data_IF_406497954904
#
_entry.id   IF_406497954904
#
_cell.length_a   1.000
_cell.length_b   1.000
_cell.length_c   1.000
_cell.angle_alpha   90.00
_cell.angle_beta   90.00
_cell.angle_gamma   90.00
#
_symmetry.space_group_name_H-M   'P 1'
#
loop_
_entity.id
_entity.type
_entity.pdbx_description
1 polymer ?
#
# COMPACT_ATOMS: atom_id res chain seq x y z
N UNK A 1 -4.15 -5.40 -3.55
CA UNK A 1 -2.88 -4.19 -2.65
C UNK A 1 -3.53 -3.09 -2.05
N UNK A 2 -3.54 -2.47 -1.08
CA UNK A 2 -4.71 -1.01 -0.83
C UNK A 2 -3.38 -0.64 -0.14
N UNK A 3 -3.44 1.01 -0.55
CA UNK A 3 -1.81 1.70 0.34
C UNK A 3 -1.83 2.95 0.00
N UNK A 4 -1.13 4.38 0.25
CA UNK A 4 -0.98 5.24 -0.01
C UNK A 4 0.05 5.09 -1.24
N UNK A 5 0.28 6.20 -1.57
CA UNK A 5 1.38 6.34 -2.66
C UNK A 5 2.87 5.64 -2.39
N UNK A 6 3.80 5.59 -2.76
CA UNK A 6 5.40 5.14 -2.73
C UNK A 6 5.04 3.95 -1.53
N UNK A 7 4.28 2.79 -1.54
CA UNK A 7 4.46 1.83 -0.57
C UNK A 7 4.32 0.02 -1.25
N UNK A 8 5.08 0.55 -2.38
CA UNK A 8 5.27 -0.82 -3.32
C UNK A 8 4.63 -1.97 -4.01
N UNK A 9 3.00 -1.25 -3.78
CA UNK A 9 2.01 -1.56 -4.41
C UNK A 9 2.13 -2.39 -6.10
N UNK A 10 3.25 -1.25 -6.73
CA UNK A 10 3.41 -2.07 -8.41
C UNK A 10 4.08 -2.78 -7.91
N UNK A 11 5.07 -2.89 -8.02
CA UNK A 11 6.53 -3.84 -7.50
C UNK A 11 6.22 -4.93 -7.09
N UNK A 12 5.33 -5.03 -5.35
CA UNK A 12 4.97 -6.20 -5.38
C UNK A 12 3.86 -6.91 -6.18
N UNK A 13 2.90 -6.28 -6.70
CA UNK A 13 1.63 -6.61 -7.89
C UNK A 13 2.39 -7.65 -8.96
N UNK A 14 3.87 -6.71 -9.11
CA UNK A 14 4.54 -7.76 -10.47
C UNK A 14 5.07 -8.42 -9.95
N UNK A 15 5.75 -9.15 -8.71
CA UNK A 15 6.30 -9.92 -8.15
C UNK A 15 5.16 -10.79 -7.76
N UNK A 16 4.08 -11.07 -7.33
CA UNK A 16 2.70 -11.93 -7.38
C UNK A 16 2.79 -12.38 -8.34
N UNK A 17 2.44 -11.32 -9.67
CA UNK A 17 1.98 -11.98 -10.89
C UNK A 17 3.02 -12.96 -11.61
N UNK A 18 4.38 -13.00 -11.07
CA UNK A 18 5.07 -13.86 -11.38
C UNK A 18 4.98 -15.23 -10.93
N UNK A 19 4.30 -15.24 -9.59
CA UNK A 19 3.71 -16.41 -8.99
C UNK A 19 2.63 -16.70 -9.31
N UNK A 20 1.49 -16.05 -10.48
CA UNK A 20 0.56 -16.82 -10.93
C UNK A 20 -0.83 -15.96 -10.15
N UNK A 21 -0.41 -15.15 -9.39
CA UNK A 21 -1.53 -14.67 -8.67
C UNK A 21 -1.40 -13.58 -9.46
N UNK A 22 -3.21 -13.12 -9.24
CA UNK A 22 -4.27 -12.17 -9.99
C UNK A 22 -4.25 -10.77 -8.97
N UNK A 23 -3.75 -9.64 -8.92
CA UNK A 23 -3.47 -8.62 -8.14
C UNK A 23 -3.84 -7.27 -8.68
N UNK A 24 -5.19 -6.72 -8.00
CA UNK A 24 -5.20 -5.16 -8.47
C UNK A 24 -4.47 -4.26 -7.40
N UNK A 25 -4.34 -2.86 -7.60
CA UNK A 25 -4.11 -2.12 -6.34
C UNK A 25 -5.08 -1.42 -6.41
N UNK A 26 -5.13 -0.83 -4.99
CA UNK A 26 -6.00 0.53 -4.97
C UNK A 26 -4.88 1.61 -4.00
N UNK A 27 -5.38 2.99 -4.87
CA UNK A 27 -4.22 3.89 -3.84
C UNK A 27 -5.53 4.23 -2.91
N UNK A 28 -4.96 4.60 -1.33
CA UNK A 28 -5.56 5.07 -0.98
C UNK A 28 -5.40 6.78 -0.87
N UNK A 29 -6.46 7.64 -1.27
CA UNK A 29 -6.18 9.00 -1.25
C UNK A 29 -7.36 9.75 -0.29
N UNK A 30 -7.52 10.31 0.52
CA UNK A 30 -8.28 11.28 1.60
C UNK A 30 -9.31 11.93 0.68
N UNK A 31 -9.17 12.41 -0.51
CA UNK A 31 -10.05 13.41 -1.32
C UNK A 31 -10.26 12.73 -2.61
N UNK A 32 -10.50 11.29 -2.38
CA UNK A 32 -11.01 10.38 -3.33
C UNK A 32 -11.58 9.00 -2.24
N UNK A 33 -13.14 8.91 -2.74
CA UNK A 33 -13.68 7.76 -2.10
C UNK A 33 -13.27 6.60 -2.60
N UNK A 34 -13.46 5.44 -1.92
CA UNK A 34 -12.27 3.89 -2.23
C UNK A 34 -13.73 3.36 -3.44
N UNK A 35 -13.65 2.67 -4.01
CA UNK A 35 -14.51 1.81 -4.77
C UNK A 35 -15.25 1.14 -4.02
N UNK A 36 -16.85 0.93 -3.51
CA UNK A 36 -17.94 0.27 -2.88
C UNK A 36 -17.41 -0.97 -3.29
N UNK A 37 -17.15 -1.36 -4.36
CA UNK A 37 -16.75 -2.93 -4.15
C UNK A 37 -15.82 -3.41 -3.41
N UNK A 38 -14.42 -2.50 -2.90
CA UNK A 38 -13.41 -3.01 -2.16
C UNK A 38 -14.34 -3.56 -0.85
N UNK A 39 -15.33 -3.08 -0.55
CA UNK A 39 -16.19 -3.24 1.25
C UNK A 39 -16.99 -4.86 0.39
N UNK A 40 -17.45 -5.07 -0.61
CA UNK A 40 -17.97 -5.98 -0.98
C UNK A 40 -16.70 -7.56 -0.83
N UNK A 41 -15.41 -7.09 -0.90
CA UNK A 41 -14.63 -8.16 -1.15
C UNK A 41 -14.25 -8.59 -0.24
N UNK A 42 -14.58 -10.16 0.23
CA UNK A 42 -13.46 -10.74 1.54
C UNK A 42 -12.19 -9.86 1.99
N UNK A 43 -12.48 -9.58 3.16
CA UNK A 43 -11.25 -9.25 3.91
C UNK A 43 -9.87 -10.17 3.63
N UNK A 44 -10.41 -11.42 3.49
CA UNK A 44 -8.98 -12.00 3.65
C UNK A 44 -8.38 -12.09 2.49
N UNK A 45 -8.95 -11.63 1.56
CA UNK A 45 -7.89 -11.47 -0.26
C UNK A 45 -7.91 -9.95 -0.47
N UNK A 46 -7.77 -8.81 0.86
CA UNK A 46 -7.13 -7.58 0.82
C UNK A 46 -5.70 -7.42 1.85
N UNK A 47 -4.89 -7.11 1.41
CA UNK A 47 -3.37 -7.04 1.89
C UNK A 47 -3.51 -4.88 1.87
N UNK A 48 -3.14 -4.56 3.42
CA UNK A 48 -3.01 -3.25 2.88
C UNK A 48 -1.68 -2.87 3.47
N UNK A 49 -0.57 -2.01 3.24
CA UNK A 49 0.99 -2.04 2.88
C UNK A 49 0.88 -0.91 3.62
N UNK A 50 1.31 -0.39 4.38
CA UNK A 50 2.18 0.83 5.42
C UNK A 50 3.48 0.74 5.33
N UNK A 51 3.59 2.05 5.49
CA UNK A 51 5.20 2.64 5.67
C UNK A 51 5.44 3.39 7.24
N UNK A 52 6.73 3.43 7.59
CA UNK A 52 7.11 4.53 8.58
C UNK A 52 7.06 6.14 7.43
N UNK A 53 6.15 6.97 8.38
CA UNK A 53 6.12 7.96 7.57
C UNK A 53 7.17 8.66 7.43
N UNK A 54 8.24 8.63 8.12
CA UNK A 54 9.76 10.02 8.04
C UNK A 54 10.06 8.95 6.91
N UNK A 55 10.01 7.85 6.43
CA UNK A 55 10.94 6.91 5.42
C UNK A 55 9.91 7.24 4.10
N UNK A 56 8.95 7.27 4.30
CA UNK A 56 7.68 7.81 2.80
C UNK A 56 8.10 9.14 2.46
N UNK A 57 8.17 10.45 3.42
CA UNK A 57 8.63 11.60 3.45
C UNK A 57 10.00 11.58 2.34
N UNK A 58 11.20 10.53 2.57
CA UNK A 58 12.21 10.78 1.70
C UNK A 58 12.43 9.96 0.36
N UNK A 59 11.16 9.05 0.66
CA UNK A 59 10.81 8.78 -1.18
C UNK A 59 10.27 9.35 -1.99
N UNK A 60 9.30 10.17 -1.27
CA UNK A 60 8.48 11.14 -1.81
C UNK A 60 9.47 12.38 -2.46
N UNK A 61 10.37 13.31 -1.33
CA UNK A 61 11.30 13.60 -1.71
C UNK A 61 12.40 13.51 -3.07
N UNK A 62 12.89 12.56 -3.21
CA UNK A 62 13.84 11.79 -3.94
C UNK A 62 12.75 12.12 -5.02
N UNK A 63 11.69 11.48 -5.36
CA UNK A 63 10.50 11.44 -6.48
C UNK A 63 10.38 12.81 -7.10
N UNK A 64 10.31 13.75 -6.10
CA UNK A 64 10.27 15.12 -6.68
C UNK A 64 11.60 15.29 -7.42
N UNK A 65 13.01 15.44 -6.68
CA UNK A 65 13.87 15.91 -7.21
C UNK A 65 14.28 14.84 -8.78
N UNK A 66 13.71 13.32 -8.90
CA UNK A 66 14.10 13.21 -10.09
C UNK A 66 13.06 13.78 -11.09
N UNK A 67 12.17 13.85 -10.86
CA UNK A 67 10.79 15.15 -12.08
C UNK A 67 11.42 16.21 -11.98
N UNK A 68 12.70 16.67 -11.44
CA UNK A 68 12.81 18.24 -12.01
C UNK A 68 11.82 19.31 -10.82
N UNK A 69 11.28 18.41 -10.45
CA UNK A 69 10.16 19.25 -9.33
C UNK A 69 10.81 19.84 -7.92
N UNK A 70 10.07 21.54 -7.82
CA UNK A 70 10.76 21.87 -6.41
C UNK A 70 9.23 22.22 -5.96
N UNK A 71 9.29 21.58 -4.78
CA UNK A 71 8.18 22.51 -3.43
C UNK A 71 6.63 22.01 -3.37
N UNK A 72 6.93 20.80 -4.25
CA UNK A 72 5.36 20.44 -4.37
C UNK A 72 4.68 19.94 -3.01
N UNK A 73 4.55 20.55 -2.04
CA UNK A 73 4.80 21.22 -0.59
C UNK A 73 3.80 20.04 -0.24
N UNK A 74 2.63 19.34 -0.94
CA UNK A 74 1.65 18.39 -0.63
C UNK A 74 2.16 17.08 -0.57
N UNK A 75 2.49 16.57 -1.53
CA UNK A 75 3.08 15.46 -1.68
C UNK A 75 4.38 14.73 -0.79
N UNK A 76 4.88 16.06 -0.21
CA UNK A 76 5.96 15.47 0.05
C UNK A 76 5.73 16.25 1.40
N UNK A 77 5.08 16.60 2.24
CA UNK A 77 4.89 17.13 3.26
C UNK A 77 4.65 16.36 4.88
N UNK A 78 5.04 16.02 5.68
CA UNK A 78 5.05 15.40 6.66
C UNK A 78 3.73 15.53 7.37
N UNK A 79 2.90 16.47 6.99
CA UNK A 79 1.65 16.27 7.78
C UNK A 79 0.31 15.70 6.83
N UNK A 80 0.89 16.13 5.16
CA UNK A 80 0.38 15.21 4.31
C UNK A 80 0.16 13.75 4.71
N UNK A 81 1.64 13.52 5.01
CA UNK A 81 1.94 12.22 4.85
C UNK A 81 0.78 11.41 6.38
N UNK A 82 1.34 12.30 7.21
CA UNK A 82 0.64 11.72 8.43
C UNK A 82 -1.08 11.23 8.43
N UNK A 83 -1.78 12.55 7.41
CA UNK A 83 -3.16 12.35 7.08
C UNK A 83 -3.18 11.64 6.16
N UNK A 84 -2.59 11.07 5.21
CA UNK A 84 -2.75 10.04 4.38
C UNK A 84 -2.85 8.28 5.14
N UNK A 85 -1.93 8.31 6.18
CA UNK A 85 -1.35 7.24 6.52
C UNK A 85 -2.99 6.87 7.69
N UNK A 86 -3.37 8.51 8.30
CA UNK A 86 -4.41 7.93 8.98
C UNK A 86 -5.77 7.97 8.38
N UNK A 87 -6.04 8.33 7.44
CA UNK A 87 -7.09 7.91 6.23
C UNK A 87 -7.21 6.27 6.07
N UNK A 88 -5.72 5.80 5.58
CA UNK A 88 -5.43 4.82 5.10
C UNK A 88 -5.49 3.56 6.55
N UNK A 89 -5.67 3.99 7.42
CA UNK A 89 -5.91 3.46 8.77
C UNK A 89 -7.10 3.05 8.82
N UNK A 90 -7.86 4.44 9.00
CA UNK A 90 -9.23 4.11 9.15
C UNK A 90 -9.98 3.37 8.32
N UNK A 91 -9.84 3.52 6.87
CA UNK A 91 -10.14 2.35 5.63
C UNK A 91 -9.53 0.74 5.83
N UNK A 92 -8.57 0.49 6.70
CA UNK A 92 -8.09 -1.08 6.89
C UNK A 92 -8.83 -1.49 8.05
N UNK A 93 -9.25 -0.50 9.19
CA UNK A 93 -10.06 -0.72 10.15
C UNK A 93 -10.95 -1.27 9.61
N UNK A 94 -11.97 -0.87 9.08
CA UNK A 94 -13.33 -0.90 8.67
C UNK A 94 -13.60 -2.22 7.62
N UNK A 95 -12.52 -2.04 6.45
CA UNK A 95 -12.65 -3.60 6.21
C UNK A 95 -12.03 -4.92 7.10
N UNK A 96 -10.72 -4.62 7.70
CA UNK A 96 -10.49 -5.63 8.43
C UNK A 96 -9.74 -6.60 7.96
N UNK A 97 -9.00 -6.04 6.97
CA UNK A 97 -8.02 -6.70 6.84
C UNK A 97 -6.43 -6.64 7.19
N UNK A 98 -5.24 -7.46 6.70
CA UNK A 98 -3.88 -7.80 7.24
C UNK A 98 -3.33 -6.95 7.08
N UNK A 99 -2.91 -6.01 7.78
CA UNK A 99 -1.66 -4.59 6.94
C UNK A 99 -0.54 -5.19 7.15
N UNK A 100 0.42 -4.86 6.11
CA UNK A 100 1.85 -5.22 6.08
C UNK A 100 3.19 -3.79 6.44
N UNK A 101 3.53 -3.93 7.56
CA UNK A 101 4.60 -2.60 6.97
C UNK A 101 5.98 -2.88 5.90
N UNK A 102 6.16 -2.54 4.93
CA UNK A 102 7.07 -2.29 4.33
C UNK A 102 8.39 -1.81 4.33
N UNK A 103 7.89 -0.58 5.52
CA UNK A 103 9.32 0.54 5.45
C UNK A 103 10.84 -0.15 5.06
N UNK A 104 10.92 -1.63 5.91
CA UNK A 104 12.27 -2.19 5.71
C UNK A 104 12.63 -3.45 4.87
N UNK A 105 11.33 -4.05 4.33
CA UNK A 105 11.56 -5.28 3.97
C UNK A 105 11.72 -4.95 1.65
N UNK A 106 12.64 -5.30 1.49
CA UNK A 106 12.52 -6.22 0.19
C UNK A 106 11.12 -6.35 -0.25
N UNK A 107 11.48 -6.46 -1.64
CA UNK A 107 9.73 -6.84 -2.43
C UNK A 107 9.63 -8.23 -2.30
N UNK A 108 10.96 -8.93 -2.37
CA UNK A 108 10.46 -10.39 -2.01
C UNK A 108 10.10 -10.84 -0.54
N UNK A 109 10.78 -10.06 0.40
CA UNK A 109 9.80 -10.21 2.07
C UNK A 109 8.89 -9.96 2.00
N UNK A 110 8.02 -9.11 1.60
CA UNK A 110 6.95 -8.82 1.77
C UNK A 110 6.24 -9.20 0.54
N UNK A 111 6.54 -10.01 -0.60
CA UNK A 111 5.73 -11.34 -1.36
C UNK A 111 5.52 -11.95 -0.30
N UNK A 112 6.29 -12.46 0.30
CA UNK A 112 6.58 -14.33 1.18
C UNK A 112 5.60 -13.91 2.15
N UNK A 113 5.63 -12.99 3.03
CA UNK A 113 4.81 -12.78 4.16
C UNK A 113 3.05 -13.04 3.49
N UNK A 114 2.78 -12.34 2.22
CA UNK A 114 1.79 -11.92 1.71
C UNK A 114 1.29 -13.09 1.20
N UNK A 115 2.23 -14.39 0.77
CA UNK A 115 2.07 -15.47 0.17
C UNK A 115 1.17 -16.56 1.51
N UNK A 116 1.91 -16.17 2.37
CA UNK A 116 1.60 -17.00 3.21
C UNK A 116 0.74 -16.70 4.26
N UNK A 117 0.01 -15.53 4.19
CA UNK A 117 -1.41 -14.71 4.89
C UNK A 117 -2.74 -15.68 3.82
N UNK A 118 -2.46 -15.64 2.55
CA UNK A 118 -2.89 -16.35 1.76
C UNK A 118 -3.15 -17.77 1.64
N UNK A 119 -2.32 -18.34 1.71
CA UNK A 119 -2.28 -19.47 2.27
C UNK A 119 -2.81 -20.34 3.40
N UNK A 120 -2.60 -19.59 4.59
CA UNK A 120 -3.52 -19.12 6.27
C UNK A 120 -5.50 -19.25 5.49
N UNK A 121 -5.09 -18.36 4.80
CA UNK A 121 -6.78 -18.17 4.47
C UNK A 121 -7.07 -18.82 3.60
N UNK A 122 -6.79 -19.94 3.05
CA UNK A 122 -7.29 -20.91 2.01
C UNK A 122 -7.59 -20.66 0.53
N UNK A 123 -6.53 -19.52 0.48
CA UNK A 123 -6.51 -19.03 -1.21
C UNK A 123 -5.17 -19.62 -1.82
N UNK A 124 -5.33 -20.79 -2.24
CA UNK A 124 -4.31 -21.44 -2.75
C UNK A 124 -4.07 -20.62 -4.60
N UNK A 125 -3.15 -20.68 -5.20
CA UNK A 125 -2.90 -20.71 -6.39
C UNK A 125 -3.36 -21.02 -7.21
#
# INVERSE_FOLDING_TARGET
>A
LIGVSRTSKTPLSMYLAHKNLKVANVPLVPEVPVPDELFQISPKKIIALTTNPIKLNEIRQERLKALGLKDEANYASMERILEELDYAEKITKKIGCPVIDVSSKAVEESASIILDIIKKNGYEQ
#
